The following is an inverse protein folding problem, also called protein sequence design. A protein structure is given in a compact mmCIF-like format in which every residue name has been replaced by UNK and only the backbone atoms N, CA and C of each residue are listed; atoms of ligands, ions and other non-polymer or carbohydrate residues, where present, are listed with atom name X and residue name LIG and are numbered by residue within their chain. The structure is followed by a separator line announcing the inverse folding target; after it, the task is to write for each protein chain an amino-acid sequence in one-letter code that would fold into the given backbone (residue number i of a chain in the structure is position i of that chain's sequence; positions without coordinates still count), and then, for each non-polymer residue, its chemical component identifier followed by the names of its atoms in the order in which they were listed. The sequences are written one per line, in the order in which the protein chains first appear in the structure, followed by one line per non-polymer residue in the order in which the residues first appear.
data_IF_449346113830
#
_entry.id   IF_449346113830
#
_cell.length_a   1.000
_cell.length_b   1.000
_cell.length_c   1.000
_cell.angle_alpha   90.00
_cell.angle_beta   90.00
_cell.angle_gamma   90.00
#
_symmetry.space_group_name_H-M   'P 1'
#
loop_
_entity.id
_entity.type
_entity.pdbx_description
1 polymer ?
#
# COMPACT_ATOMS: atom_id res chain seq x y z
N UNK A 1 24.98 16.09 2.89
CA UNK A 1 26.04 16.28 1.34
C UNK A 1 27.29 15.05 1.94
N UNK A 2 27.73 15.05 2.96
CA UNK A 2 29.16 13.83 2.91
C UNK A 2 28.72 12.50 1.98
N UNK A 3 27.89 11.91 3.07
CA UNK A 3 26.99 10.27 2.84
C UNK A 3 26.66 10.26 1.12
N UNK A 4 26.53 11.22 0.48
CA UNK A 4 25.95 11.18 -0.62
C UNK A 4 27.23 11.24 -1.35
N UNK A 5 28.61 12.23 -1.57
CA UNK A 5 29.55 12.75 -1.68
C UNK A 5 30.43 11.01 -1.67
N UNK A 6 30.23 10.16 -0.80
CA UNK A 6 30.80 9.26 -0.35
C UNK A 6 30.46 8.18 -1.30
N UNK A 7 29.11 7.52 -1.41
CA UNK A 7 28.44 7.02 -2.05
C UNK A 7 28.90 7.41 -3.48
N UNK A 8 29.07 8.75 -4.32
CA UNK A 8 29.09 8.91 -5.43
C UNK A 8 30.64 8.14 -5.85
N UNK A 9 31.58 8.39 -4.44
CA UNK A 9 32.90 7.96 -4.96
C UNK A 9 33.22 6.46 -5.46
N UNK A 10 31.83 5.48 -4.81
CA UNK A 10 32.18 4.13 -5.56
C UNK A 10 31.96 4.18 -7.33
N UNK A 11 31.14 5.18 -7.75
CA UNK A 11 30.88 5.10 -9.39
C UNK A 11 32.13 5.96 -9.82
N UNK A 12 32.79 6.66 -9.25
CA UNK A 12 33.88 7.11 -9.38
C UNK A 12 34.85 6.86 -10.24
N UNK A 13 34.91 5.78 -8.87
CA UNK A 13 35.89 4.65 -9.09
C UNK A 13 35.80 3.90 -9.89
N UNK A 14 35.02 3.09 -10.39
CA UNK A 14 34.19 2.47 -11.12
C UNK A 14 34.48 2.64 -12.79
N UNK A 15 33.62 3.94 -12.57
CA UNK A 15 33.80 4.59 -14.15
C UNK A 15 34.94 4.62 -14.67
N UNK A 16 35.05 4.39 -16.42
CA UNK A 16 36.09 4.45 -17.38
C UNK A 16 36.29 6.00 -17.88
N UNK A 17 35.41 6.35 -18.12
CA UNK A 17 34.66 7.83 -18.33
C UNK A 17 33.80 9.13 -17.62
N UNK A 18 33.51 10.27 -17.70
CA UNK A 18 32.24 10.83 -16.95
C UNK A 18 31.14 10.62 -17.68
N UNK A 19 31.03 9.95 -18.84
CA UNK A 19 29.69 9.33 -19.62
C UNK A 19 29.64 8.43 -18.90
N UNK A 20 30.09 7.14 -18.54
CA UNK A 20 29.75 6.47 -17.47
C UNK A 20 29.67 6.61 -16.51
N UNK A 21 30.44 7.12 -15.48
CA UNK A 21 29.60 7.63 -14.83
C UNK A 21 28.42 8.32 -14.64
N UNK A 22 27.85 9.18 -15.04
CA UNK A 22 26.78 9.43 -15.14
C UNK A 22 25.84 8.53 -15.43
N UNK A 23 25.82 7.44 -16.60
CA UNK A 23 25.52 6.91 -16.97
C UNK A 23 25.20 5.84 -15.63
N UNK A 24 25.87 5.21 -15.20
CA UNK A 24 25.52 4.40 -14.28
C UNK A 24 25.28 4.72 -12.39
N UNK A 25 25.25 6.05 -12.54
CA UNK A 25 25.17 6.93 -11.74
C UNK A 25 23.95 7.19 -11.38
N UNK A 26 23.32 7.33 -12.29
CA UNK A 26 21.91 7.91 -12.76
C UNK A 26 21.06 6.59 -12.78
N UNK A 27 21.38 5.77 -13.58
CA UNK A 27 20.88 4.49 -13.77
C UNK A 27 20.68 3.86 -12.16
N UNK A 28 21.67 3.14 -11.38
CA UNK A 28 21.43 3.20 -9.94
C UNK A 28 20.55 3.86 -9.33
N UNK A 29 20.63 5.41 -9.18
CA UNK A 29 19.66 5.98 -7.88
C UNK A 29 18.19 5.88 -8.09
N UNK A 30 18.38 6.41 -9.80
CA UNK A 30 16.74 6.76 -10.32
C UNK A 30 16.10 4.97 -10.46
N UNK A 31 17.19 4.31 -10.79
CA UNK A 31 16.80 2.98 -11.51
C UNK A 31 16.44 2.12 -10.41
N UNK A 32 16.71 2.04 -9.17
CA UNK A 32 16.48 1.60 -7.80
C UNK A 32 15.30 1.84 -7.00
N UNK A 33 15.04 3.46 -7.38
CA UNK A 33 13.72 3.67 -6.58
C UNK A 33 12.61 3.56 -7.84
N UNK A 34 12.93 3.19 -9.31
CA UNK A 34 11.93 2.84 -9.99
C UNK A 34 11.96 1.46 -9.71
N UNK A 35 12.57 0.31 -9.58
CA UNK A 35 12.58 -1.17 -8.94
C UNK A 35 11.34 -1.21 -8.18
N UNK A 36 11.82 0.11 -6.52
CA UNK A 36 10.96 -0.35 -5.69
C UNK A 36 9.25 0.13 -5.78
N UNK A 37 9.20 1.06 -6.40
CA UNK A 37 7.94 1.59 -7.24
C UNK A 37 7.30 0.07 -7.89
N UNK A 38 8.04 -0.39 -8.79
CA UNK A 38 7.50 -1.65 -9.39
C UNK A 38 7.09 -2.67 -8.35
N UNK A 39 8.47 -3.03 -7.42
CA UNK A 39 8.06 -4.28 -6.57
C UNK A 39 6.75 -3.77 -5.68
N UNK A 40 6.79 -2.52 -5.38
CA UNK A 40 5.35 -1.98 -4.33
C UNK A 40 3.87 -2.42 -5.07
N UNK A 41 3.71 -2.25 -6.34
CA UNK A 41 3.20 -2.05 -7.00
C UNK A 41 2.85 -3.91 -7.55
N UNK A 42 3.91 -4.86 -7.48
CA UNK A 42 3.38 -5.91 -7.76
C UNK A 42 3.19 -6.73 -6.58
N UNK A 43 3.38 -6.32 -5.57
CA UNK A 43 3.19 -6.69 -3.84
C UNK A 43 1.17 -6.32 -3.39
N UNK A 44 1.25 -5.01 -4.43
CA UNK A 44 -0.10 -4.42 -3.91
C UNK A 44 -1.25 -5.54 -4.93
N UNK A 45 -0.60 -5.96 -6.53
CA UNK A 45 -1.74 -6.53 -7.02
C UNK A 45 -1.57 -7.91 -6.79
N UNK A 46 -0.48 -8.40 -6.41
CA UNK A 46 -0.52 -10.46 -6.43
C UNK A 46 0.05 -10.82 -4.97
N UNK A 47 -0.23 -9.89 -4.05
CA UNK A 47 0.22 -10.61 -2.82
C UNK A 47 -1.16 -10.05 -2.01
N UNK A 48 -1.93 -11.82 -1.81
CA UNK A 48 -3.23 -11.80 -1.53
C UNK A 48 -3.58 -11.25 0.38
N UNK A 49 -3.85 -10.41 0.60
CA UNK A 49 -3.65 -9.49 1.91
C UNK A 49 -3.08 -8.95 2.35
N UNK A 50 -1.85 -8.52 1.77
CA UNK A 50 -0.88 -7.39 1.01
C UNK A 50 -1.37 -5.99 1.92
N UNK A 51 -0.85 -5.37 2.80
CA UNK A 51 -1.59 -3.84 2.86
C UNK A 51 -0.49 -2.88 1.92
N UNK A 52 -1.71 -1.94 2.04
CA UNK A 52 -0.91 -1.43 0.75
C UNK A 52 -0.07 -0.45 1.18
N UNK A 53 1.50 -0.49 0.32
CA UNK A 53 2.83 -0.35 0.30
C UNK A 53 2.68 1.44 0.74
N UNK A 54 3.14 1.78 1.75
CA UNK A 54 3.61 2.82 2.59
C UNK A 54 4.95 3.28 1.59
N UNK A 55 4.84 3.94 -0.02
CA UNK A 55 5.71 4.18 -0.74
C UNK A 55 7.16 5.09 -0.21
N UNK A 56 6.26 5.81 0.99
CA UNK A 56 7.19 7.08 1.63
C UNK A 56 8.68 6.00 2.20
N UNK A 57 8.09 5.42 3.03
CA UNK A 57 8.85 4.44 3.82
C UNK A 57 9.88 3.41 2.78
N UNK A 58 8.88 2.87 1.75
CA UNK A 58 10.19 2.08 1.20
C UNK A 58 10.76 2.65 0.06
N UNK A 59 10.27 3.60 -0.28
CA UNK A 59 11.62 4.66 -1.00
C UNK A 59 12.56 5.13 -0.27
N UNK A 60 12.62 5.39 0.97
CA UNK A 60 13.62 5.16 2.29
C UNK A 60 14.98 5.07 1.81
N UNK A 61 14.52 3.54 1.43
CA UNK A 61 15.44 2.61 1.85
C UNK A 61 15.87 1.84 0.31
N UNK A 62 15.73 2.65 -0.31
CA UNK A 62 16.39 2.48 -2.01
C UNK A 62 17.57 3.34 -2.39
N UNK A 63 17.94 4.32 -2.13
CA UNK A 63 19.38 4.99 -2.41
C UNK A 63 19.66 5.97 -1.07
N UNK A 64 21.29 6.32 -1.01
CA UNK A 64 21.74 6.93 -0.22
C UNK A 64 21.28 8.19 -0.66
N UNK A 65 21.05 8.96 -1.65
CA UNK A 65 20.41 10.15 -2.23
C UNK A 65 19.10 10.15 -2.05
N UNK A 66 18.25 9.58 -2.53
CA UNK A 66 16.96 9.79 -1.91
C UNK A 66 16.55 9.82 -0.46
N UNK A 67 17.34 8.99 0.59
CA UNK A 67 16.97 9.06 1.62
C UNK A 67 17.49 10.24 2.16
N UNK A 68 18.75 10.82 2.07
CA UNK A 68 19.48 11.93 2.19
C UNK A 68 18.96 12.96 1.40
N UNK A 69 18.12 13.48 0.84
CA UNK A 69 17.02 14.05 0.22
C UNK A 69 15.99 14.55 0.86
N UNK A 70 14.99 13.28 0.69
CA UNK A 70 13.92 13.17 1.65
C UNK A 70 13.36 13.68 2.89
N UNK A 71 14.63 13.17 3.51
CA UNK A 71 14.90 13.45 4.59
C UNK A 71 15.36 15.07 5.13
N UNK A 72 16.05 15.92 4.30
CA UNK A 72 16.12 17.16 4.70
C UNK A 72 15.66 18.35 4.46
N UNK A 73 13.68 17.81 3.70
CA UNK A 73 12.68 18.23 3.34
C UNK A 73 11.90 18.66 4.16
N UNK A 74 12.04 16.89 5.59
CA UNK A 74 11.21 16.61 6.10
C UNK A 74 11.92 17.06 7.46
N UNK A 75 12.89 17.89 7.16
CA UNK A 75 14.02 18.77 8.38
C UNK A 75 13.30 19.69 9.43
N UNK A 76 12.59 20.48 9.10
CA UNK A 76 11.21 21.27 9.64
C UNK A 76 10.42 20.82 9.86
N UNK A 77 9.82 19.91 9.99
CA UNK A 77 9.34 18.36 10.69
C UNK A 77 10.27 18.42 12.06
N UNK A 78 11.00 17.76 12.02
CA UNK A 78 11.92 17.63 13.41
C UNK A 78 12.16 18.36 14.87
N UNK A 79 11.01 18.46 14.89
CA UNK A 79 10.53 18.80 16.66
C UNK A 79 11.42 18.26 17.56
N UNK A 80 11.86 16.78 17.46
CA UNK A 80 12.97 15.98 18.63
C UNK A 80 13.80 16.14 18.02
N UNK A 81 14.99 16.24 19.03
CA UNK A 81 16.65 15.90 19.20
C UNK A 81 17.10 14.75 18.94
N UNK A 82 16.11 13.64 19.64
CA UNK A 82 16.72 12.28 19.28
C UNK A 82 16.21 11.84 17.84
N UNK A 83 15.18 12.26 16.73
CA UNK A 83 15.12 11.78 15.38
C UNK A 83 16.12 12.47 14.46
N UNK A 84 16.11 13.49 14.92
CA UNK A 84 17.44 14.16 14.19
C UNK A 84 19.00 13.82 14.73
N UNK A 85 19.08 13.47 15.68
CA UNK A 85 20.55 12.56 15.86
C UNK A 85 19.96 10.86 15.43
N UNK A 86 18.96 10.12 15.33
CA UNK A 86 18.89 9.15 14.47
C UNK A 86 19.69 9.15 12.89
N UNK A 87 19.02 10.52 12.69
CA UNK A 87 19.30 10.73 10.97
C UNK A 87 20.29 11.15 11.13
N UNK A 88 20.99 12.07 11.62
CA UNK A 88 22.73 11.84 11.77
C UNK A 88 23.59 10.71 11.91
N UNK A 89 23.21 10.14 12.74
CA UNK A 89 24.13 8.73 12.19
C UNK A 89 23.93 7.76 11.78
N UNK A 90 22.48 7.50 11.24
CA UNK A 90 22.12 7.02 9.78
C UNK A 90 23.32 7.29 8.74
N UNK A 91 23.18 8.75 8.22
CA UNK A 91 24.50 9.13 7.20
C UNK A 91 25.73 9.25 7.63
N UNK A 92 26.25 8.93 8.26
CA UNK A 92 27.82 9.19 9.16
C UNK A 92 27.83 7.04 8.47
N UNK A 93 27.15 6.20 9.10
CA UNK A 93 26.99 5.09 9.13
C UNK A 93 27.84 5.16 7.33
N UNK A 94 26.00 5.18 6.47
CA UNK A 94 25.77 5.28 5.06
C UNK A 94 27.27 5.78 4.43
N UNK A 95 27.91 6.93 4.92
CA UNK A 95 28.76 7.62 4.25
C UNK A 95 30.66 6.53 4.94
N UNK A 96 30.44 6.06 5.86
CA UNK A 96 31.79 5.52 6.32
C UNK A 96 31.36 4.17 5.42
N UNK A 97 30.25 3.30 5.44
CA UNK A 97 30.17 1.72 4.66
C UNK A 97 30.83 2.61 2.96
N UNK A 98 30.32 3.45 2.25
CA UNK A 98 30.52 3.76 1.00
C UNK A 98 32.12 3.88 1.13
N UNK A 99 32.60 5.42 1.47
CA UNK A 99 33.94 4.68 1.77
C UNK A 99 34.62 4.35 2.04
N UNK A 100 34.80 2.74 2.74
CA UNK A 100 35.29 1.88 2.68
C UNK A 100 35.13 1.07 1.44
N UNK A 101 34.28 0.94 0.84
CA UNK A 101 33.74 0.25 0.04
C UNK A 101 34.33 1.19 -1.27
N UNK A 102 34.29 2.20 -1.56
CA UNK A 102 35.48 2.85 -2.93
C UNK A 102 36.81 2.93 -2.40
N UNK A 103 37.25 2.31 -1.18
CA UNK A 103 38.68 2.74 -0.76
C UNK A 103 39.25 1.56 -1.64
N UNK A 104 38.15 0.39 -0.94
CA UNK A 104 38.19 -1.33 -1.12
C UNK A 104 38.52 -1.71 -3.21
N UNK A 105 37.36 -0.90 -3.31
CA UNK A 105 37.68 -0.85 -5.11
C UNK A 105 38.92 -0.05 -5.20
N UNK A 106 38.85 1.12 -4.65
CA UNK A 106 40.04 1.88 -5.30
C UNK A 106 41.81 0.82 -5.32
N UNK A 107 42.07 0.63 -4.33
CA UNK A 107 42.85 -0.27 -3.98
C UNK A 107 43.08 -1.79 -4.73
N UNK A 108 42.04 -2.13 -5.02
CA UNK A 108 41.95 -3.44 -6.34
C UNK A 108 41.94 -2.97 -7.89
N UNK A 109 41.63 -2.10 -7.81
CA UNK A 109 41.83 -1.00 -9.24
C UNK A 109 43.34 -1.17 -9.89
N UNK A 110 43.18 -2.06 -11.02
CA UNK A 110 44.50 -2.49 -11.63
C UNK A 110 44.76 -1.19 -12.25
N UNK A 111 46.33 -0.67 -12.64
CA UNK A 111 46.12 0.43 -13.51
C UNK A 111 45.94 0.24 -15.13
N UNK A 112 45.83 -1.50 -15.37
CA UNK A 112 45.78 -1.78 -16.51
C UNK A 112 44.33 -1.32 -17.51
N UNK A 113 43.41 -1.20 -16.07
CA UNK A 113 41.89 -0.87 -16.87
C UNK A 113 41.41 0.44 -16.76
N UNK A 114 42.57 1.51 -17.23
CA UNK A 114 42.73 2.66 -18.03
C UNK A 114 42.23 2.62 -19.11
N UNK A 115 41.06 3.30 -18.87
CA UNK A 115 40.56 3.35 -20.57
C UNK A 115 39.00 2.07 -21.12
N UNK A 116 38.91 1.33 -20.29
CA UNK A 116 37.45 0.36 -20.01
C UNK A 116 36.88 1.31 -19.79
N UNK A 117 35.09 1.21 -20.37
CA UNK A 117 34.07 2.09 -19.86
C UNK A 117 33.68 1.31 -18.33
N UNK A 118 33.78 0.36 -17.83
CA UNK A 118 33.65 -0.11 -16.40
C UNK A 118 34.99 -0.94 -16.15
N UNK A 119 35.72 0.05 -15.02
CA UNK A 119 36.91 -1.00 -14.54
C UNK A 119 36.41 -2.27 -13.85
N UNK A 120 35.15 -2.25 -13.02
CA UNK A 120 34.58 -3.66 -12.42
C UNK A 120 32.84 -3.88 -13.08
N UNK A 121 33.24 -5.01 -13.57
CA UNK A 121 32.09 -5.51 -14.77
C UNK A 121 30.58 -5.48 -13.95
N UNK A 122 30.57 -6.06 -12.50
CA UNK A 122 29.26 -6.06 -11.92
C UNK A 122 28.65 -4.68 -12.26
N UNK A 123 29.26 -3.49 -11.67
CA UNK A 123 28.41 -2.09 -12.20
C UNK A 123 27.27 -1.95 -13.34
N UNK A 124 27.86 -2.17 -14.36
CA UNK A 124 27.58 -2.62 -15.48
C UNK A 124 26.47 -3.66 -15.53
N UNK A 125 26.71 -4.53 -15.18
CA UNK A 125 25.40 -5.96 -14.44
C UNK A 125 24.11 -5.68 -13.96
N UNK A 126 24.49 -4.47 -12.76
CA UNK A 126 23.32 -4.16 -11.93
C UNK A 126 22.72 -3.10 -12.77
N UNK A 127 23.51 -2.29 -13.33
CA UNK A 127 22.45 -0.83 -14.34
C UNK A 127 21.85 -1.93 -15.54
N UNK A 128 22.63 -2.60 -16.05
CA UNK A 128 21.74 -3.53 -17.07
C UNK A 128 20.86 -4.36 -16.81
N UNK A 129 20.93 -5.02 -15.14
CA UNK A 129 19.58 -5.79 -14.93
C UNK A 129 18.40 -4.73 -14.49
N UNK A 130 18.95 -3.44 -13.76
CA UNK A 130 17.89 -2.62 -13.34
C UNK A 130 17.13 -2.18 -14.70
N UNK A 131 17.93 -1.56 -15.68
CA UNK A 131 17.11 -1.30 -17.10
C UNK A 131 16.21 -2.32 -17.37
N UNK A 132 16.59 -3.62 -17.43
CA UNK A 132 15.72 -4.91 -18.07
C UNK A 132 14.93 -4.71 -17.48
N UNK A 133 14.77 -5.02 -15.66
CA UNK A 133 13.62 -4.99 -15.15
C UNK A 133 12.67 -3.80 -15.34
N UNK A 134 13.18 -2.75 -15.77
CA UNK A 134 11.85 -1.31 -15.35
C UNK A 134 11.14 -1.58 -17.00
N UNK A 135 12.73 -2.12 -17.86
CA UNK A 135 12.17 -1.80 -19.22
C UNK A 135 10.66 -2.80 -19.46
N UNK A 136 11.15 -4.25 -18.76
CA UNK A 136 10.27 -5.29 -18.38
C UNK A 136 8.56 -5.18 -18.54
N UNK A 137 8.59 -4.20 -16.90
CA UNK A 137 7.48 -3.47 -16.43
C UNK A 137 6.55 -2.32 -17.16
N UNK A 138 7.20 -1.45 -18.29
CA UNK A 138 7.34 -0.38 -18.99
C UNK A 138 6.79 -0.97 -19.88
N UNK A 139 7.06 -1.72 -20.37
CA UNK A 139 6.43 -1.87 -22.12
C UNK A 139 5.15 -3.25 -21.81
N UNK A 140 5.70 -3.97 -20.70
CA UNK A 140 4.25 -4.50 -20.43
C UNK A 140 3.16 -3.71 -20.16
N UNK A 141 3.19 -3.22 -19.39
CA UNK A 141 1.98 -1.87 -18.26
C UNK A 141 1.30 -1.20 -20.29
N UNK A 142 2.18 -0.75 -21.17
CA UNK A 142 1.82 0.08 -21.79
C UNK A 142 1.23 -0.40 -23.09
N UNK A 143 1.62 -1.80 -23.08
CA UNK A 143 0.75 -2.08 -24.10
C UNK A 143 0.07 -3.32 -23.51
N UNK A 144 -0.29 -3.56 -22.49
CA UNK A 144 -1.10 -3.80 -21.45
C UNK A 144 -2.19 -3.58 -21.18
N UNK A 145 -2.46 -1.98 -21.16
CA UNK A 145 -3.33 -0.69 -21.24
C UNK A 145 -3.39 -0.93 -19.44
N UNK A 146 -2.31 -1.68 -18.46
CA UNK A 146 -2.24 -1.29 -17.47
C UNK A 146 -2.63 -2.48 -16.51
N UNK A 147 -3.15 -4.15 -17.45
CA UNK A 147 -3.97 -5.07 -17.03
C UNK A 147 -2.71 -6.20 -17.12
N UNK A 148 -2.83 -7.12 -15.94
CA UNK A 148 -1.78 -8.12 -16.45
C UNK A 148 -2.35 -9.36 -16.99
N UNK A 149 -2.60 -9.16 -18.19
CA UNK A 149 -3.05 -10.12 -18.80
C UNK A 149 -1.46 -10.33 -19.92
N UNK A 150 -1.74 -12.46 -20.68
CA UNK A 150 -0.87 -12.54 -21.67
C UNK A 150 -0.18 -11.59 -22.59
N UNK A 151 -1.07 -10.45 -22.84
CA UNK A 151 -0.34 -9.23 -23.42
C UNK A 151 1.11 -8.50 -22.88
N UNK A 152 0.73 -8.35 -21.48
CA UNK A 152 1.67 -7.76 -20.67
C UNK A 152 2.75 -8.58 -20.34
N UNK A 153 3.01 -10.05 -20.11
CA UNK A 153 3.99 -10.72 -20.14
C UNK A 153 5.11 -10.77 -21.01
N UNK A 154 4.25 -11.25 -22.47
CA UNK A 154 4.78 -11.05 -23.69
C UNK A 154 5.30 -9.63 -24.13
N UNK A 155 4.74 -8.52 -23.47
CA UNK A 155 5.75 -7.32 -24.16
C UNK A 155 6.39 -6.86 -22.80
N UNK A 156 6.81 -8.10 -21.32
CA UNK A 156 7.60 -7.74 -20.76
C UNK A 156 8.85 -8.34 -20.67
N UNK A 157 8.55 -9.57 -21.58
CA UNK A 157 9.96 -10.35 -22.03
C UNK A 157 10.14 -9.45 -22.81
N UNK A 158 9.52 -8.93 -24.12
CA UNK A 158 10.58 -7.74 -25.27
C UNK A 158 10.73 -6.58 -24.22
N UNK A 159 10.33 -5.87 -23.60
CA UNK A 159 10.85 -4.83 -23.31
C UNK A 159 12.11 -5.05 -22.10
N UNK A 160 12.15 -6.27 -21.03
CA UNK A 160 13.34 -6.55 -20.80
C UNK A 160 14.99 -6.53 -22.01
N UNK A 161 13.98 -7.33 -22.90
CA UNK A 161 15.62 -7.28 -23.87
C UNK A 161 15.73 -6.58 -24.71
N UNK A 162 14.80 -5.66 -25.33
CA UNK A 162 14.81 -4.29 -25.83
C UNK A 162 16.13 -3.37 -24.82
N UNK A 163 15.28 -3.02 -23.62
CA UNK A 163 15.71 -1.80 -22.63
C UNK A 163 17.27 -2.52 -22.37
N UNK A 164 17.76 -3.53 -22.10
CA UNK A 164 18.88 -4.10 -21.70
C UNK A 164 19.52 -4.26 -23.13
N UNK A 165 19.01 -4.40 -23.92
CA UNK A 165 20.33 -4.67 -25.55
C UNK A 165 20.66 -2.58 -25.84
N UNK A 166 19.22 -2.31 -25.44
CA UNK A 166 19.55 -0.24 -25.47
C UNK A 166 20.79 0.24 -24.65
N UNK A 167 20.90 -0.41 -23.38
CA UNK A 167 21.72 0.23 -22.83
C UNK A 167 23.25 -0.46 -22.64
N UNK A 168 22.69 -1.49 -23.34
CA UNK A 168 24.26 -2.22 -23.54
C UNK A 168 25.23 -1.37 -25.00
N UNK A 169 24.28 -1.49 -26.00
CA UNK A 169 24.63 -0.41 -26.68
C UNK A 169 25.40 1.12 -26.97
N UNK A 170 24.35 1.51 -25.82
CA UNK A 170 24.75 3.07 -25.18
C UNK A 170 26.06 2.92 -24.53
N UNK A 171 26.40 1.92 -23.42
CA UNK A 171 27.36 1.46 -22.77
C UNK A 171 28.26 1.72 -23.42
N UNK A 172 28.73 0.60 -24.00
CA UNK A 172 29.71 -0.05 -25.05
C UNK A 172 30.04 0.48 -26.30
N UNK A 173 29.19 1.56 -26.73
CA UNK A 173 28.94 3.11 -27.66
C UNK A 173 29.35 1.67 -29.04
N UNK A 174 28.46 1.00 -29.16
CA UNK A 174 27.68 0.07 -30.33
C UNK A 174 27.52 -1.58 -30.04
N UNK A 175 26.92 -2.26 -30.39
CA UNK A 175 26.45 -3.55 -30.38
C UNK A 175 27.18 -4.98 -30.14
N UNK A 176 28.41 -4.24 -29.50
CA UNK A 176 29.74 -5.75 -29.42
C UNK A 176 29.00 -5.99 -27.95
N UNK A 177 28.85 -6.24 -27.54
CA UNK A 177 27.66 -6.98 -26.24
C UNK A 177 26.32 -7.52 -25.78
N UNK A 178 25.58 -7.26 -27.39
CA UNK A 178 24.66 -8.08 -27.45
C UNK A 178 23.97 -9.13 -26.91
N UNK A 179 24.86 -10.29 -27.06
CA UNK A 179 24.41 -11.69 -26.50
C UNK A 179 24.62 -11.09 -24.71
N UNK A 180 25.71 -10.37 -24.71
CA UNK A 180 25.11 -10.69 -22.93
C UNK A 180 24.18 -9.73 -22.40
N UNK A 181 23.78 -8.67 -23.15
CA UNK A 181 22.92 -7.64 -23.01
C UNK A 181 21.39 -8.66 -23.12
N UNK A 182 21.27 -9.47 -23.62
CA UNK A 182 19.99 -10.36 -23.62
C UNK A 182 19.97 -11.18 -23.26
N UNK A 183 21.02 -12.03 -22.39
CA UNK A 183 21.20 -13.02 -21.31
C UNK A 183 20.29 -12.31 -20.15
N UNK A 184 21.10 -10.74 -20.04
CA UNK A 184 21.13 -9.95 -19.07
C UNK A 184 19.15 -9.84 -18.56
N UNK A 185 19.11 -8.98 -19.86
CA UNK A 185 17.60 -8.42 -20.13
C UNK A 185 16.57 -10.13 -19.98
N UNK A 186 16.88 -11.09 -19.93
CA UNK A 186 16.35 -12.50 -20.17
C UNK A 186 16.61 -12.90 -18.65
N UNK A 187 17.41 -12.89 -17.33
CA UNK A 187 17.54 -13.02 -16.39
C UNK A 187 16.55 -11.26 -15.61
N UNK A 188 16.32 -10.74 -16.16
CA UNK A 188 15.71 -9.45 -15.65
C UNK A 188 14.09 -9.94 -15.51
N UNK A 189 13.54 -10.36 -16.25
CA UNK A 189 12.88 -10.93 -16.92
C UNK A 189 12.25 -11.49 -16.06
N UNK A 190 13.20 -13.02 -16.22
CA UNK A 190 12.89 -14.06 -15.10
C UNK A 190 12.81 -13.70 -13.59
N UNK A 191 13.88 -12.82 -12.95
CA UNK A 191 13.35 -12.44 -11.91
C UNK A 191 12.38 -11.80 -11.38
N UNK A 192 11.74 -11.02 -12.37
CA UNK A 192 10.22 -10.63 -12.26
C UNK A 192 8.91 -11.29 -12.17
N UNK A 193 9.66 -12.25 -13.39
CA UNK A 193 8.50 -13.59 -13.16
C UNK A 193 8.57 -14.53 -11.83
N UNK A 194 9.99 -14.80 -11.58
CA UNK A 194 10.07 -15.37 -10.17
C UNK A 194 9.30 -14.32 -9.20
N UNK A 195 9.43 -13.43 -9.07
CA UNK A 195 8.93 -12.74 -7.92
C UNK A 195 7.96 -12.78 -7.84
N UNK A 196 6.76 -12.54 -9.20
CA UNK A 196 5.45 -12.49 -8.94
C UNK A 196 4.79 -14.04 -8.64
N UNK A 197 5.90 -15.06 -8.82
CA UNK A 197 5.22 -16.61 -8.56
C UNK A 197 5.52 -16.47 -7.21
N UNK A 198 5.99 -16.09 -6.56
CA UNK A 198 6.79 -15.39 -4.90
C UNK A 198 5.14 -15.33 -3.99
N UNK A 199 4.94 -14.19 -4.97
CA UNK A 199 4.07 -13.67 -4.54
C UNK A 199 2.63 -14.06 -4.43
N UNK A 200 2.40 -14.31 -5.58
CA UNK A 200 0.83 -14.94 -6.01
C UNK A 200 0.94 -17.00 -4.72
N UNK A 201 1.61 -17.28 -4.93
CA UNK A 201 2.20 -19.01 -4.05
C UNK A 201 1.79 -18.16 -2.74
N UNK A 202 1.78 -16.91 -2.09
CA UNK A 202 1.48 -16.53 -0.31
C UNK A 202 2.69 -15.71 -0.12
N UNK A 203 3.71 -14.83 -0.91
CA UNK A 203 4.98 -14.62 -0.28
C UNK A 203 5.30 -15.66 1.06
N UNK A 204 6.02 -16.46 0.98
CA UNK A 204 6.64 -17.71 2.20
C UNK A 204 5.52 -17.94 2.95
N UNK A 205 4.04 -17.24 2.89
CA UNK A 205 3.15 -18.06 4.02
C UNK A 205 2.57 -16.59 4.61
N UNK A 206 3.27 -15.58 3.96
CA UNK A 206 2.62 -14.10 4.94
C UNK A 206 0.89 -14.17 4.17
N UNK A 207 0.64 -14.95 3.07
CA UNK A 207 -1.19 -14.77 2.71
C UNK A 207 -1.59 -15.40 3.81
N UNK A 208 -1.59 -16.71 4.07
CA UNK A 208 -2.01 -17.62 5.20
C UNK A 208 -1.45 -17.54 6.53
N UNK A 209 -0.87 -16.91 7.15
CA UNK A 209 -0.59 -16.24 8.37
C UNK A 209 -1.48 -15.79 9.30
N UNK A 210 -2.23 -16.52 10.35
CA UNK A 210 -3.12 -16.02 11.26
C UNK A 210 -2.60 -16.19 12.79
N UNK A 211 -1.93 -15.55 13.47
CA UNK A 211 -1.52 -14.86 14.52
C UNK A 211 -2.13 -16.31 15.81
N UNK A 212 -1.59 -17.15 16.31
CA UNK A 212 -2.23 -18.27 17.48
C UNK A 212 -3.37 -17.03 18.57
N UNK A 213 -4.43 -17.51 18.92
CA UNK A 213 -5.19 -16.96 19.76
C UNK A 213 -4.69 -16.57 21.13
N UNK A 214 -3.77 -17.25 22.03
CA UNK A 214 -3.16 -17.02 22.93
C UNK A 214 -1.97 -15.66 22.66
N UNK A 215 -1.56 -15.50 21.69
CA UNK A 215 -0.63 -15.03 21.53
C UNK A 215 -1.02 -13.19 21.36
N UNK A 216 -2.18 -13.34 20.85
CA UNK A 216 -3.32 -11.77 20.60
C UNK A 216 -3.26 -11.19 21.84
N UNK A 217 -3.07 -9.90 21.54
CA UNK A 217 -3.36 -8.46 23.01
C UNK A 217 -4.91 -8.10 22.45
N UNK A 218 -4.80 -7.74 21.66
CA UNK A 218 -6.05 -7.28 21.14
C UNK A 218 -5.71 -7.12 19.41
N UNK A 219 -7.25 -7.04 18.81
CA UNK A 219 -7.54 -7.17 17.23
C UNK A 219 -8.28 -6.39 16.56
N UNK A 220 -7.99 -5.24 15.78
CA UNK A 220 -8.96 -4.04 15.17
C UNK A 220 -9.10 -4.71 14.10
N UNK A 221 -10.38 -4.21 13.75
CA UNK A 221 -11.31 -4.41 12.52
C UNK A 221 -11.31 -3.25 11.89
N UNK A 222 -11.01 -3.09 10.73
CA UNK A 222 -11.64 -2.21 9.63
C UNK A 222 -12.62 -2.41 8.57
N UNK A 223 -13.84 -1.91 8.53
CA UNK A 223 -15.13 -2.58 7.85
C UNK A 223 -15.45 -1.38 6.32
N UNK A 224 -15.85 -1.95 5.29
CA UNK A 224 -16.21 -0.86 4.38
C UNK A 224 -16.88 0.58 5.09
N UNK A 225 -18.25 -0.11 5.67
CA UNK A 225 -18.91 0.69 6.52
C UNK A 225 -18.66 2.19 7.97
N UNK A 226 -17.28 1.66 7.80
CA UNK A 226 -16.81 2.58 9.12
C UNK A 226 -14.88 2.47 8.82
N UNK A 227 -14.61 4.13 7.88
CA UNK A 227 -13.17 4.39 8.31
C UNK A 227 -12.38 4.46 9.52
N UNK A 228 -13.04 3.68 10.78
CA UNK A 228 -12.21 3.57 12.19
C UNK A 228 -12.35 1.94 12.35
N UNK A 229 -11.51 2.17 12.82
CA UNK A 229 -11.07 0.26 13.88
C UNK A 229 -11.47 0.18 14.62
N UNK A 230 -12.53 -0.69 14.83
CA UNK A 230 -12.65 -1.40 15.82
C UNK A 230 -12.21 -2.28 16.85
N UNK A 231 -11.80 -1.85 18.04
CA UNK A 231 -11.11 -2.67 18.69
C UNK A 231 -12.20 -4.02 19.49
N UNK A 232 -11.12 -5.13 19.19
CA UNK A 232 -11.99 -6.43 20.26
C UNK A 232 -11.46 -7.03 20.23
N UNK A 233 -11.67 -7.12 21.87
CA UNK A 233 -10.80 -8.12 23.18
C UNK A 233 -11.16 -9.40 22.74
N UNK A 234 -12.22 -10.09 22.46
CA UNK A 234 -12.31 -11.56 21.91
C UNK A 234 -11.56 -11.90 20.49
N UNK A 235 -10.69 -12.89 19.56
CA UNK A 235 -10.45 -12.45 18.66
C UNK A 235 -11.35 -13.31 17.83
N UNK A 236 -11.76 -14.18 18.98
CA UNK A 236 -12.23 -15.59 17.74
C UNK A 236 -13.32 -15.34 16.82
N UNK A 237 -14.08 -14.45 16.86
CA UNK A 237 -15.14 -14.11 15.44
C UNK A 237 -14.11 -13.31 14.39
N UNK A 238 -13.12 -12.51 14.58
CA UNK A 238 -12.52 -11.82 13.63
C UNK A 238 -11.01 -13.35 13.15
N UNK A 239 -10.76 -13.96 13.70
CA UNK A 239 -10.03 -15.13 13.72
C UNK A 239 -10.90 -16.01 12.32
N UNK A 240 -11.64 -16.51 12.83
CA UNK A 240 -12.42 -17.44 12.07
C UNK A 240 -13.39 -16.37 10.92
N UNK A 241 -13.51 -15.37 10.37
CA UNK A 241 -14.07 -14.70 9.23
C UNK A 241 -12.22 -14.47 8.71
N UNK A 242 -11.14 -14.34 9.51
CA UNK A 242 -9.86 -14.28 8.36
C UNK A 242 -9.60 -15.98 7.66
N UNK A 243 -9.89 -16.85 8.78
CA UNK A 243 -9.65 -18.45 7.83
C UNK A 243 -10.69 -18.40 7.25
N UNK A 244 -11.89 -17.87 6.88
CA UNK A 244 -13.00 -18.39 5.88
C UNK A 244 -12.40 -17.47 4.59
N UNK A 245 -11.39 -15.77 5.06
CA UNK A 245 -11.48 -15.34 4.08
C UNK A 245 -10.14 -15.77 2.88
N UNK A 246 -9.35 -16.53 3.79
CA UNK A 246 -8.07 -17.70 3.44
C UNK A 246 -8.80 -18.37 2.74
N UNK A 247 -9.19 -19.21 3.08
CA UNK A 247 -10.17 -20.48 2.28
C UNK A 247 -10.43 -20.12 1.24
N UNK A 248 -11.02 -19.05 0.83
CA UNK A 248 -12.28 -18.31 -0.27
C UNK A 248 -10.92 -17.41 -1.00
N UNK A 249 -9.59 -17.25 -0.97
CA UNK A 249 -8.31 -16.42 -1.80
C UNK A 249 -8.86 -16.35 -3.30
N UNK A 250 -9.46 -17.77 -3.75
CA UNK A 250 -9.85 -18.08 -5.27
C UNK A 250 -10.78 -16.36 -5.90
N UNK A 251 -11.73 -16.42 -4.76
CA UNK A 251 -12.85 -15.36 -5.28
C UNK A 251 -12.31 -13.90 -4.53
N UNK A 252 -11.38 -13.57 -4.97
CA UNK A 252 -10.64 -12.29 -4.93
C UNK A 252 -11.72 -11.00 -5.78
N UNK A 253 -12.29 -10.33 -5.10
CA UNK A 253 -13.19 -9.41 -5.53
C UNK A 253 -12.72 -7.87 -5.48
N UNK A 254 -12.08 -7.67 -6.39
CA UNK A 254 -11.42 -6.23 -6.70
C UNK A 254 -12.37 -4.54 -6.42
N UNK A 255 -13.62 -5.20 -6.38
CA UNK A 255 -14.66 -4.29 -6.51
C UNK A 255 -15.39 -4.54 -5.20
N UNK A 256 -15.05 -5.51 -4.38
CA UNK A 256 -15.84 -5.94 -3.06
C UNK A 256 -15.67 -5.01 -2.28
N UNK A 257 -16.40 -5.25 -0.58
CA UNK A 257 -15.86 -4.60 0.28
C UNK A 257 -14.78 -4.50 0.69
N UNK A 258 -14.14 -4.25 1.58
CA UNK A 258 -12.79 -3.61 2.21
C UNK A 258 -12.74 -3.86 3.64
N UNK A 259 -11.63 -5.06 3.90
CA UNK A 259 -11.87 -5.39 5.26
C UNK A 259 -10.21 -5.13 5.42
N UNK A 260 -10.37 -4.31 6.84
CA UNK A 260 -8.60 -4.33 7.28
C UNK A 260 -8.42 -5.18 8.30
N UNK A 261 -7.64 -5.96 8.64
CA UNK A 261 -7.30 -6.75 9.97
C UNK A 261 -6.43 -6.62 10.89
N UNK A 262 -6.25 -5.74 11.83
CA UNK A 262 -5.11 -5.42 12.62
C UNK A 262 -4.62 -6.25 13.93
N UNK A 263 -3.97 -7.58 13.74
CA UNK A 263 -3.57 -8.27 15.05
C UNK A 263 -2.18 -7.04 15.58
N UNK A 264 -2.68 -7.07 17.34
CA UNK A 264 -1.73 -6.67 18.05
C UNK A 264 -1.06 -7.73 19.17
N UNK A 265 0.00 -7.90 18.82
CA UNK A 265 1.07 -9.48 19.59
C UNK A 265 1.26 -8.72 20.92
N UNK A 266 1.13 -9.61 21.81
CA UNK A 266 1.96 -9.70 23.29
C UNK A 266 2.99 -9.16 23.24
N UNK A 267 3.79 -9.69 22.52
CA UNK A 267 5.18 -9.27 22.08
C UNK A 267 5.93 -7.87 21.71
N UNK A 268 4.54 -7.28 20.99
CA UNK A 268 4.38 -5.88 20.79
C UNK A 268 5.03 -6.19 19.21
N UNK A 269 4.92 -7.19 18.52
CA UNK A 269 4.84 -7.31 17.22
C UNK A 269 3.25 -7.02 16.91
N UNK A 270 2.89 -6.39 15.50
CA UNK A 270 1.62 -6.83 14.83
C UNK A 270 1.29 -7.71 13.36
N UNK A 271 0.56 -8.10 13.13
CA UNK A 271 0.28 -8.40 11.90
C UNK A 271 -1.00 -7.69 11.48
N UNK A 272 -1.21 -6.87 10.09
CA UNK A 272 -1.83 -6.52 9.31
C UNK A 272 -1.99 -7.16 7.96
N UNK A 273 -3.20 -7.30 7.63
CA UNK A 273 -3.57 -7.79 6.48
C UNK A 273 -5.22 -6.38 5.75
N UNK A 274 -5.39 -6.59 4.46
CA UNK A 274 -6.11 -5.90 4.26
C UNK A 274 -6.19 -6.75 2.46
N UNK A 275 -8.17 -7.14 2.60
CA UNK A 275 -8.95 -7.45 1.58
C UNK A 275 -9.80 -6.31 0.86
N UNK A 276 -10.37 -7.28 -0.43
CA UNK A 276 -11.34 -6.48 -0.84
C UNK A 276 -11.94 -7.76 -1.18
N UNK A 277 -13.30 -8.26 -0.38
CA UNK A 277 -13.91 -9.42 -0.66
C UNK A 277 -15.47 -9.26 -1.08
N UNK A 278 -16.22 -10.14 -1.49
CA UNK A 278 -17.70 -10.02 -1.50
C UNK A 278 -18.60 -10.22 -0.04
N UNK A 279 -18.93 -9.26 0.27
CA UNK A 279 -19.58 -9.39 1.78
C UNK A 279 -20.52 -10.57 2.02
N UNK A 280 -21.41 -10.70 0.26
CA UNK A 280 -22.76 -11.43 0.70
C UNK A 280 -21.74 -12.53 0.99
N UNK A 281 -21.04 -13.17 0.44
CA UNK A 281 -20.43 -14.49 0.89
C UNK A 281 -19.85 -14.53 2.47
N UNK A 282 -19.91 -13.32 3.16
CA UNK A 282 -19.14 -13.53 4.38
C UNK A 282 -20.52 -13.13 5.48
N UNK A 283 -21.78 -12.95 4.95
CA UNK A 283 -22.99 -12.49 5.77
C UNK A 283 -22.47 -12.72 7.22
N UNK A 284 -22.92 -14.29 7.30
CA UNK A 284 -23.31 -14.69 8.63
C UNK A 284 -21.99 -15.02 9.56
N UNK A 285 -20.41 -14.23 9.32
CA UNK A 285 -19.48 -13.73 9.78
C UNK A 285 -19.80 -12.61 10.19
N UNK A 286 -19.97 -11.85 9.20
CA UNK A 286 -19.88 -10.37 9.29
C UNK A 286 -21.06 -9.61 9.97
N UNK A 287 -22.73 -10.41 10.26
CA UNK A 287 -23.98 -9.81 10.76
C UNK A 287 -23.41 -10.05 12.17
N UNK A 288 -22.64 -10.46 13.04
CA UNK A 288 -22.35 -10.92 14.77
C UNK A 288 -21.63 -9.54 14.84
N UNK A 289 -20.75 -9.59 14.09
CA UNK A 289 -20.12 -8.21 14.29
C UNK A 289 -20.36 -6.90 14.34
N UNK A 290 -21.34 -6.71 12.82
CA UNK A 290 -22.08 -5.55 12.97
C UNK A 290 -23.48 -5.30 14.55
N UNK A 291 -23.64 -6.68 14.68
CA UNK A 291 -24.53 -6.77 16.38
C UNK A 291 -23.85 -6.67 17.43
N UNK A 292 -22.27 -7.15 17.55
CA UNK A 292 -21.69 -6.59 18.96
C UNK A 292 -21.57 -5.06 19.21
N UNK A 293 -21.21 -5.03 20.77
CA UNK A 293 -21.19 -4.07 21.43
C UNK A 293 -20.04 -3.41 21.23
N UNK A 294 -18.68 -3.64 20.53
CA UNK A 294 -17.67 -3.38 20.29
C UNK A 294 -18.43 -2.34 19.24
N UNK A 295 -19.17 -2.64 18.02
CA UNK A 295 -19.56 -1.50 17.11
C UNK A 295 -20.48 -0.79 17.35
N UNK A 296 -22.01 -0.84 18.57
CA UNK A 296 -22.79 -0.05 19.03
C UNK A 296 -21.70 0.75 19.77
N UNK A 297 -20.55 0.28 20.53
CA UNK A 297 -19.81 1.40 21.56
C UNK A 297 -19.11 2.58 20.86
N UNK A 298 -18.56 1.88 19.65
CA UNK A 298 -17.77 2.49 18.30
C UNK A 298 -19.27 3.85 17.74
N UNK A 299 -20.22 3.86 17.36
CA UNK A 299 -21.68 4.85 17.08
C UNK A 299 -21.57 5.52 18.10
N UNK A 300 -21.41 4.93 19.25
CA UNK A 300 -21.85 5.75 20.64
C UNK A 300 -20.76 6.88 20.53
N UNK A 301 -19.56 6.43 20.80
CA UNK A 301 -17.97 7.28 21.16
C UNK A 301 -18.17 8.17 20.01
N UNK A 302 -18.79 7.76 18.66
CA UNK A 302 -19.10 8.68 17.73
C UNK A 302 -19.63 9.80 17.46
N UNK A 303 -20.68 9.77 17.96
CA UNK A 303 -21.70 10.74 17.44
C UNK A 303 -22.47 11.02 18.90
N UNK A 304 -22.15 10.84 20.04
CA UNK A 304 -22.37 11.47 21.53
C UNK A 304 -21.21 12.02 22.01
N UNK A 305 -20.80 12.56 21.53
CA UNK A 305 -19.70 13.33 22.05
C UNK A 305 -20.08 14.74 21.93
N UNK A 306 -19.85 15.77 22.52
CA UNK A 306 -20.28 17.34 22.71
C UNK A 306 -19.69 18.14 21.52
N UNK A 307 -19.12 17.46 20.89
CA UNK A 307 -17.76 18.75 19.74
C UNK A 307 -18.53 18.27 17.99
N UNK A 308 -19.64 17.87 18.24
CA UNK A 308 -20.45 17.75 16.44
C UNK A 308 -20.84 18.46 15.91
N UNK A 309 -20.52 19.04 14.78
CA UNK A 309 -20.91 19.98 13.92
C UNK A 309 -21.18 20.28 12.49
N UNK A 310 -21.61 20.81 12.41
CA UNK A 310 -22.03 20.76 10.49
C UNK A 310 -22.26 19.41 9.93
N UNK A 311 -23.67 19.07 10.42
CA UNK A 311 -24.11 17.65 10.25
C UNK A 311 -24.79 17.85 8.90
N UNK A 312 -24.20 16.68 8.03
CA UNK A 312 -24.89 16.95 6.51
C UNK A 312 -25.31 15.58 6.65
N UNK A 313 -26.80 15.17 6.51
CA UNK A 313 -26.95 13.47 5.76
C UNK A 313 -27.95 13.45 4.10
N UNK A 314 -27.36 12.93 3.72
CA UNK A 314 -27.97 12.04 2.29
C UNK A 314 -28.81 10.74 2.39
N UNK A 315 -29.39 10.46 1.64
CA UNK A 315 -30.51 9.33 2.24
C UNK A 315 -31.01 9.23 0.61
N UNK A 316 -30.20 8.49 0.15
CA UNK A 316 -30.01 8.00 -1.53
C UNK A 316 -31.88 7.57 -1.98
N UNK A 317 -32.03 6.65 -0.87
CA UNK A 317 -33.82 5.63 -1.62
C UNK A 317 -34.65 7.03 -1.51
N UNK A 318 -34.34 7.81 -1.03
CA UNK A 318 -35.66 8.89 -0.50
C UNK A 318 -35.35 10.20 -1.77
N UNK A 319 -34.08 10.37 -2.63
CA UNK A 319 -33.69 11.57 -3.24
C UNK A 319 -33.80 12.88 -2.01
N UNK A 320 -33.35 12.68 -0.90
CA UNK A 320 -33.71 13.46 -0.12
C UNK A 320 -31.93 13.26 0.88
N UNK A 321 -32.02 14.76 1.17
CA UNK A 321 -30.64 15.62 1.68
C UNK A 321 -31.04 16.99 2.44
N UNK A 322 -30.23 17.20 3.80
CA UNK A 322 -30.38 18.30 4.79
C UNK A 322 -29.17 18.04 5.87
N UNK A 323 -29.21 19.48 6.53
CA UNK A 323 -28.38 19.83 7.76
C UNK A 323 -29.05 18.93 8.59
N UNK A 324 -28.75 18.55 9.86
CA UNK A 324 -28.89 18.21 11.05
C UNK A 324 -28.43 18.44 12.00
N UNK A 325 -29.28 18.95 12.78
CA UNK A 325 -28.53 19.51 14.37
C UNK A 325 -27.93 18.01 14.91
N UNK A 326 -26.68 18.57 15.59
CA UNK A 326 -26.11 17.75 16.74
C UNK A 326 -27.34 16.80 17.41
N UNK A 327 -28.85 17.05 18.20
CA UNK A 327 -29.62 16.22 18.89
C UNK A 327 -30.47 15.24 17.38
N UNK A 328 -30.77 16.00 16.60
CA UNK A 328 -31.18 14.81 15.37
C UNK A 328 -30.50 13.74 15.38
N UNK A 329 -29.10 14.02 14.76
CA UNK A 329 -28.48 13.42 14.37
C UNK A 329 -28.23 12.18 15.52
N UNK A 330 -27.86 12.73 17.01
CA UNK A 330 -27.97 11.77 18.24
C UNK A 330 -29.34 10.75 18.23
N UNK A 331 -30.26 11.36 17.90
CA UNK A 331 -31.49 10.68 17.94
C UNK A 331 -31.89 9.50 16.13
N UNK A 332 -31.39 9.92 15.37
CA UNK A 332 -31.07 8.98 14.12
C UNK A 332 -30.37 7.54 14.62
N UNK A 333 -29.06 7.99 15.08
CA UNK A 333 -27.94 6.91 15.69
C UNK A 333 -28.96 5.98 16.76
N UNK A 334 -29.15 6.81 17.37
CA UNK A 334 -30.01 6.24 19.08
C UNK A 334 -30.60 4.99 18.32
N UNK A 335 -31.73 5.31 17.25
CA UNK A 335 -33.16 4.65 16.74
C UNK A 335 -32.12 3.62 15.80
N UNK A 336 -31.06 3.60 15.00
CA UNK A 336 -30.27 2.67 13.86
C UNK A 336 -29.85 1.66 15.38
N UNK A 337 -29.04 2.32 16.49
CA UNK A 337 -28.51 1.26 17.47
C UNK A 337 -30.07 0.25 17.88
N UNK A 338 -30.97 1.00 18.60
CA UNK A 338 -31.86 0.03 18.75
C UNK A 338 -32.52 -1.22 18.08
N UNK A 339 -32.24 -0.56 16.43
CA UNK A 339 -32.74 -1.63 15.53
C UNK A 339 -32.11 -2.48 14.79
N UNK A 340 -30.54 -2.03 15.28
CA UNK A 340 -29.29 -3.48 15.40
C UNK A 340 -29.78 -4.77 15.49
N UNK A 341 -30.40 -5.24 16.64
CA UNK A 341 -30.62 -6.62 16.81
C UNK A 341 -31.50 -7.32 15.91
N UNK A 342 -32.31 -6.56 15.15
CA UNK A 342 -33.05 -7.09 14.33
C UNK A 342 -32.56 -7.22 12.89
N UNK A 343 -31.26 -6.66 12.80
CA UNK A 343 -30.63 -6.91 11.43
C UNK A 343 -30.40 -8.47 10.98
N UNK A 344 -30.82 -8.83 9.18
CA UNK A 344 -30.37 -10.05 8.81
C UNK A 344 -29.53 -10.07 7.66
N UNK A 345 -28.73 -8.78 7.74
CA UNK A 345 -27.34 -9.07 7.26
C UNK A 345 -27.17 -8.03 6.61
N UNK A 346 -28.36 -7.21 5.48
CA UNK A 346 -28.36 -6.36 4.51
C UNK A 346 -27.34 -5.03 5.06
N UNK A 347 -27.12 -4.91 6.51
CA UNK A 347 -26.32 -3.89 7.05
C UNK A 347 -25.02 -3.87 6.72
N UNK A 348 -24.56 -5.06 6.26
CA UNK A 348 -23.16 -5.34 6.22
C UNK A 348 -22.62 -5.71 4.63
N UNK A 349 -24.23 -5.90 4.28
CA UNK A 349 -23.55 -6.32 2.59
C UNK A 349 -24.10 -4.65 1.78
N UNK A 350 -25.19 -4.34 2.32
CA UNK A 350 -25.80 -3.61 1.57
C UNK A 350 -27.61 -4.19 0.64
N UNK A 351 -27.61 -5.48 1.00
CA UNK A 351 -28.47 -6.11 0.40
C UNK A 351 -29.89 -5.80 0.69
N UNK A 352 -30.70 -5.58 -0.24
CA UNK A 352 -32.23 -5.03 0.46
C UNK A 352 -32.05 -4.56 1.77
N UNK A 353 -30.75 -2.97 1.69
CA UNK A 353 -30.75 -2.14 2.57
C UNK A 353 -31.07 -1.41 1.91
N UNK A 354 -31.40 -0.18 2.59
CA UNK A 354 -31.27 0.99 2.11
C UNK A 354 -29.92 1.88 2.59
N UNK A 355 -29.18 3.23 1.98
CA UNK A 355 -28.16 3.99 2.00
C UNK A 355 -28.74 5.28 2.48
N UNK A 356 -27.76 5.01 3.59
CA UNK A 356 -27.53 6.55 4.32
C UNK A 356 -26.25 6.89 4.50
N UNK A 357 -25.74 8.06 4.20
CA UNK A 357 -24.57 8.83 4.14
C UNK A 357 -24.50 10.02 5.24
N UNK A 358 -23.20 10.37 6.35
CA UNK A 358 -23.25 10.72 7.13
C UNK A 358 -21.94 11.78 6.73
N UNK A 359 -22.31 12.61 7.09
CA UNK A 359 -20.80 14.22 7.15
C UNK A 359 -20.99 14.85 7.73
N UNK A 360 -19.87 15.15 8.93
CA UNK A 360 -19.78 15.83 9.85
C UNK A 360 -18.07 16.37 10.82
N UNK A 361 -18.14 17.89 10.92
CA UNK A 361 -17.00 17.63 11.72
C UNK A 361 -17.09 17.98 13.29
N UNK A 362 -15.75 17.31 13.46
CA UNK A 362 -15.60 17.86 14.89
C UNK A 362 -13.93 18.61 14.92
N UNK A 363 -13.71 18.79 16.18
CA UNK A 363 -12.66 20.08 16.65
C UNK A 363 -11.32 20.38 15.63
N UNK A 364 -11.01 18.84 14.95
CA UNK A 364 -9.52 18.69 14.85
C UNK A 364 -9.98 18.13 13.16
N UNK A 365 -11.17 17.35 12.66
CA UNK A 365 -11.56 16.69 11.28
C UNK A 365 -12.62 16.87 10.68
N UNK A 366 -13.15 16.53 9.25
CA UNK A 366 -13.75 16.33 8.74
C UNK A 366 -14.06 14.87 8.53
N UNK A 367 -15.69 14.09 9.00
CA UNK A 367 -15.55 13.06 8.86
C UNK A 367 -16.92 12.16 7.91
N UNK A 368 -16.73 11.38 7.69
CA UNK A 368 -17.74 10.67 6.69
C UNK A 368 -17.80 9.68 6.69
N UNK A 369 -19.10 9.12 7.23
CA UNK A 369 -19.45 7.41 7.67
C UNK A 369 -21.17 7.47 6.83
N UNK A 370 -21.19 5.86 6.01
CA UNK A 370 -21.74 5.37 5.39
C UNK A 370 -22.45 4.34 6.52
N UNK A 371 -24.13 4.04 6.56
CA UNK A 371 -25.00 2.84 7.16
C UNK A 371 -25.95 2.10 6.02
N UNK A 372 -25.75 1.50 6.05
CA UNK A 372 -27.29 0.76 5.63
C UNK A 372 -28.44 -0.11 6.60
N UNK A 373 -29.28 0.69 6.21
CA UNK A 373 -30.50 0.16 7.13
C UNK A 373 -31.71 -0.52 6.58
N UNK A 374 -31.50 -1.66 6.84
CA UNK A 374 -32.68 -2.88 6.63
C UNK A 374 -34.26 -2.17 6.44
N UNK A 375 -35.40 -2.96 5.90
CA UNK A 375 -36.33 -2.53 6.16
C UNK A 375 -37.13 -3.34 7.59
N UNK A 376 -36.22 -3.74 7.88
CA UNK A 376 -36.65 -3.92 9.58
C UNK A 376 -36.39 -3.04 10.61
N UNK A 377 -35.84 -2.20 10.49
CA UNK A 377 -35.06 -0.94 11.07
C UNK A 377 -36.32 -0.03 11.58
N UNK A 378 -37.21 -0.51 12.11
CA UNK A 378 -38.79 0.81 11.87
C UNK A 378 -38.35 1.71 12.65
N UNK A 379 -37.60 1.91 13.84
CA UNK A 379 -37.85 2.89 14.30
C UNK A 379 -36.53 4.11 13.85
N UNK A 380 -35.77 3.09 12.89
CA UNK A 380 -34.76 4.33 11.86
C UNK A 380 -35.72 4.91 11.08
N UNK A 381 -36.29 3.83 10.37
CA UNK A 381 -37.27 4.34 9.03
C UNK A 381 -37.78 5.69 9.60
N UNK A 382 -38.89 5.30 11.02
CA UNK A 382 -39.36 6.73 11.37
C UNK A 382 -39.36 7.68 11.64
N UNK A 383 -38.05 7.96 12.48
CA UNK A 383 -36.71 8.81 12.48
C UNK A 383 -36.80 9.65 11.11
N UNK A 384 -36.17 8.80 10.39
CA UNK A 384 -36.04 9.03 9.15
C UNK A 384 -37.07 10.24 7.96
N UNK A 385 -38.00 9.59 8.62
CA UNK A 385 -39.28 10.24 7.48
C UNK A 385 -39.54 11.89 8.82
N UNK A 386 -39.45 11.56 9.91
CA UNK A 386 -39.38 13.07 10.99
C UNK A 386 -38.78 13.96 10.53
N UNK A 387 -37.44 13.72 9.79
CA UNK A 387 -36.22 14.78 10.05
C UNK A 387 -36.79 16.17 8.87
N UNK A 388 -36.05 16.99 8.69
CA UNK A 388 -36.32 18.28 8.13
C UNK A 388 -35.48 17.92 6.96
N UNK A 389 -35.30 16.87 5.93
CA UNK A 389 -34.95 17.02 4.88
C UNK A 389 -35.44 17.58 3.55
N UNK A 390 -34.34 18.36 2.62
CA UNK A 390 -34.94 18.58 1.06
C UNK A 390 -34.92 17.56 0.53
N UNK A 391 -36.07 17.41 -0.04
CA UNK A 391 -35.40 16.96 -1.71
C UNK A 391 -34.52 17.15 -2.27
N UNK A 392 -33.49 16.29 -2.96
CA UNK A 392 -32.65 16.61 -3.94
C UNK A 392 -33.00 17.15 -5.49
N UNK A 393 -32.59 18.42 -5.77
CA UNK A 393 -33.27 18.17 -7.46
C UNK A 393 -31.85 17.58 -8.08
N UNK A 394 -32.29 16.55 -8.90
CA UNK A 394 -31.99 16.13 -9.90
C UNK A 394 -30.95 17.08 -10.73
N UNK A 395 -29.79 16.84 -10.77
CA UNK A 395 -29.02 17.84 -11.35
C UNK A 395 -29.03 16.88 -13.07
N UNK A 396 -29.40 17.22 -13.61
CA UNK A 396 -29.71 16.41 -14.95
C UNK A 396 -28.62 16.79 -16.20
#
# INVERSE_FOLDING_TARGET
MLACCAFSLIFIVCAGSVFDLILSFFTFNAGTLLLQIINAELINQFLFGSVTADYSRLLLHSSPFYYAFAQLFSLRRFTNAKLLMFFGIKLLIMAAISLVAAFLLYNRRRSEKSGVTYAYRFLYVICLFIVGFIGAYCLGIIFSSGEYTVSFWIFAALGALLSAVTFGAISDRGFKTVKKSLITGGCSFAAMVCAVIILITGGFGYAARIPKKEDISSVSLTLSSSERMLEFKDPAAIIRLHEKIIENRSLKNDEGGYIAIDYNLKNGDSVRRQYYIDYNKYKDLLLPLYKSDEYIESLKKEYFKEDISDVFVDIEYKSANGVLSAEEIRTLIAAYISDLPNAEGGVATGENAKFLSISYRTATNYNYRSLYIENSFKNTLAVIDSLPLNESEEEG
#
